data_IF_671170374974
#
_entry.id   IF_671170374974
#
_cell.length_a   1.000
_cell.length_b   1.000
_cell.length_c   1.000
_cell.angle_alpha   90.00
_cell.angle_beta   90.00
_cell.angle_gamma   90.00
#
_symmetry.space_group_name_H-M   'P 1'
#
loop_
_entity.id
_entity.type
_entity.pdbx_description
1 polymer ?
#
# COMPACT_ATOMS: atom_id res chain seq x y z
N UNK A 1 -3.86 -18.01 -21.56
CA UNK A 1 -3.38 -17.24 -21.01
C UNK A 1 -4.61 -16.92 -19.87
N UNK A 2 -5.97 -17.10 -19.71
CA UNK A 2 -6.25 -17.15 -18.31
C UNK A 2 -5.37 -18.29 -17.34
N UNK A 3 -5.77 -19.63 -18.06
CA UNK A 3 -4.78 -20.49 -17.01
C UNK A 3 -3.85 -20.52 -16.57
N UNK A 4 -2.86 -19.95 -16.95
CA UNK A 4 -1.61 -18.93 -16.85
C UNK A 4 -1.37 -17.81 -15.80
N UNK A 5 -2.23 -17.28 -15.56
CA UNK A 5 -2.85 -16.32 -14.51
C UNK A 5 -3.62 -16.75 -13.58
N UNK A 6 -4.08 -17.70 -13.70
CA UNK A 6 -5.02 -18.76 -12.70
C UNK A 6 -3.86 -19.34 -12.20
N UNK A 7 -2.48 -20.14 -12.55
CA UNK A 7 -1.67 -20.76 -11.83
C UNK A 7 -0.67 -20.04 -11.72
N UNK A 8 -0.40 -19.13 -12.09
CA UNK A 8 0.38 -18.24 -11.01
C UNK A 8 -0.40 -17.25 -9.57
N UNK A 9 -1.61 -16.88 -9.39
CA UNK A 9 -2.20 -17.03 -8.51
C UNK A 9 -2.19 -17.84 -7.38
N UNK A 10 -2.96 -19.18 -8.29
CA UNK A 10 -2.90 -20.56 -7.48
C UNK A 10 -1.14 -20.53 -6.56
N UNK A 11 -0.36 -20.30 -7.40
CA UNK A 11 1.19 -20.67 -7.23
C UNK A 11 1.53 -19.41 -5.86
N UNK A 12 0.71 -18.43 -5.94
CA UNK A 12 1.13 -17.22 -4.98
C UNK A 12 0.50 -17.91 -3.59
N UNK A 13 -1.00 -18.11 -4.07
CA UNK A 13 -1.55 -19.14 -2.72
C UNK A 13 -0.91 -19.82 -1.90
N UNK A 14 -0.62 -21.15 -2.51
CA UNK A 14 0.12 -22.00 -2.31
C UNK A 14 1.24 -21.76 -1.98
N UNK A 15 2.45 -20.80 -2.38
CA UNK A 15 3.13 -20.79 -1.81
C UNK A 15 3.26 -19.93 -0.14
N UNK A 16 2.16 -18.69 -0.46
CA UNK A 16 1.62 -18.34 0.72
C UNK A 16 0.77 -19.32 2.11
N UNK A 17 0.05 -20.38 1.55
CA UNK A 17 0.30 -21.57 2.44
C UNK A 17 1.08 -22.09 3.45
N UNK A 18 2.16 -22.25 2.17
CA UNK A 18 3.55 -23.25 2.36
C UNK A 18 4.51 -22.59 3.52
N UNK A 19 4.42 -21.00 3.44
CA UNK A 19 5.83 -20.24 4.31
C UNK A 19 4.91 -19.98 5.52
N UNK A 20 5.35 -20.13 6.60
CA UNK A 20 5.27 -19.96 7.69
C UNK A 20 4.30 -18.90 8.15
N UNK A 21 3.69 -17.71 7.63
CA UNK A 21 3.09 -16.54 7.82
C UNK A 21 3.11 -16.58 9.16
N UNK A 22 4.67 -16.64 10.04
CA UNK A 22 5.09 -15.66 11.00
C UNK A 22 4.47 -14.52 11.69
N UNK A 23 3.96 -13.73 11.21
CA UNK A 23 3.30 -12.50 11.23
C UNK A 23 2.22 -12.39 9.61
N UNK A 24 0.58 -13.00 10.08
CA UNK A 24 0.05 -12.43 9.69
C UNK A 24 -0.39 -11.01 10.51
N UNK A 25 0.07 -10.17 9.52
CA UNK A 25 -0.15 -8.76 10.05
C UNK A 25 -1.53 -8.84 10.00
N UNK A 26 -2.40 -9.01 11.13
CA UNK A 26 -3.98 -8.47 11.10
C UNK A 26 -4.24 -7.31 11.11
N UNK A 27 -4.22 -6.52 10.29
CA UNK A 27 -4.09 -4.67 10.37
C UNK A 27 -5.51 -4.48 11.28
N UNK A 28 -5.25 -3.77 12.30
CA UNK A 28 -6.44 -3.89 13.38
C UNK A 28 -6.37 -2.25 12.71
N UNK A 29 -7.76 -1.70 12.21
CA UNK A 29 -8.25 -0.65 11.70
C UNK A 29 -8.12 0.31 13.18
N UNK A 30 -8.47 -0.87 14.48
CA UNK A 30 -8.25 0.20 15.63
C UNK A 30 -7.44 0.13 16.65
N UNK A 31 -6.05 0.22 16.03
CA UNK A 31 -4.95 0.17 16.59
C UNK A 31 -4.20 1.86 17.29
N UNK A 32 -4.66 1.84 18.20
CA UNK A 32 -4.36 2.94 19.06
C UNK A 32 -5.80 3.68 19.50
N UNK A 33 -6.99 3.17 19.42
CA UNK A 33 -8.03 3.72 19.55
C UNK A 33 -8.31 3.72 21.42
N UNK A 34 -8.37 5.00 22.03
CA UNK A 34 -8.37 4.84 23.09
C UNK A 34 -9.54 3.57 24.01
N UNK A 35 -9.56 3.38 24.85
CA UNK A 35 -9.98 1.90 25.65
C UNK A 35 -11.44 2.30 26.04
N UNK A 36 -11.14 3.95 26.48
CA UNK A 36 -12.67 4.60 26.07
C UNK A 36 -13.85 4.10 25.84
N UNK A 37 -12.97 4.41 24.14
CA UNK A 37 -14.13 4.85 23.08
C UNK A 37 -14.84 3.16 22.67
N UNK A 38 -14.14 2.02 22.91
CA UNK A 38 -14.16 0.73 22.30
C UNK A 38 -15.11 0.25 23.40
N UNK A 39 -14.95 0.11 24.76
CA UNK A 39 -15.41 -0.23 26.17
C UNK A 39 -16.67 0.63 26.48
N UNK A 40 -16.24 2.31 26.80
CA UNK A 40 -17.88 2.73 27.29
C UNK A 40 -18.30 3.91 26.33
N UNK A 41 -18.40 3.67 25.00
CA UNK A 41 -18.98 4.59 24.26
C UNK A 41 -18.48 6.25 23.87
N UNK A 42 -16.99 6.42 24.54
CA UNK A 42 -16.59 7.67 25.13
C UNK A 42 -15.83 7.77 23.60
N UNK A 43 -16.32 8.63 22.49
CA UNK A 43 -15.26 8.24 21.25
C UNK A 43 -14.75 10.26 21.24
N UNK A 44 -13.52 10.45 21.26
CA UNK A 44 -13.20 11.75 21.13
C UNK A 44 -13.10 11.66 19.56
N UNK A 45 -12.88 13.09 19.12
CA UNK A 45 -12.70 12.99 17.36
C UNK A 45 -11.42 12.91 17.18
N UNK A 46 -10.27 12.53 18.21
CA UNK A 46 -9.06 11.96 18.01
C UNK A 46 -8.87 10.54 17.57
N UNK A 47 -10.03 9.59 18.39
CA UNK A 47 -10.24 8.57 17.82
C UNK A 47 -10.46 8.04 16.57
N UNK A 48 -11.42 9.24 16.13
CA UNK A 48 -11.90 9.19 14.85
C UNK A 48 -10.87 9.24 13.49
N UNK A 49 -10.70 10.41 14.17
CA UNK A 49 -9.16 10.80 13.08
C UNK A 49 -8.41 9.20 13.17
N UNK A 50 -7.88 9.10 14.09
CA UNK A 50 -6.58 7.89 14.37
C UNK A 50 -7.25 6.48 13.17
N UNK A 51 -8.65 6.25 13.52
CA UNK A 51 -9.43 5.11 12.63
C UNK A 51 -9.39 5.25 11.21
N UNK A 52 -9.51 6.95 11.04
CA UNK A 52 -9.75 6.88 9.61
C UNK A 52 -7.69 7.10 8.82
N UNK A 53 -6.62 7.79 9.80
CA UNK A 53 -5.52 7.29 9.46
C UNK A 53 -4.83 5.56 9.22
N UNK A 54 -5.91 4.83 10.02
CA UNK A 54 -5.33 3.47 9.87
C UNK A 54 -5.64 3.07 8.64
N UNK A 55 -7.52 3.20 8.82
CA UNK A 55 -7.77 2.67 7.11
C UNK A 55 -6.90 3.22 6.20
N UNK A 56 -6.35 4.20 6.24
CA UNK A 56 -6.05 5.17 4.89
C UNK A 56 -4.59 4.18 4.63
N UNK A 57 -3.52 3.58 6.23
CA UNK A 57 -2.73 3.20 6.09
C UNK A 57 -2.37 1.58 5.15
N UNK A 58 -4.11 1.13 5.41
CA UNK A 58 -4.19 -0.31 5.06
C UNK A 58 -4.33 -0.01 3.59
N UNK A 59 -4.72 0.75 3.42
CA UNK A 59 -5.02 1.19 1.55
C UNK A 59 -4.02 1.17 0.74
N UNK A 60 -3.09 2.34 1.44
CA UNK A 60 -1.44 2.24 0.85
C UNK A 60 -0.80 0.70 0.51
N UNK A 61 -0.49 0.31 1.79
CA UNK A 61 -0.36 -0.89 2.49
C UNK A 61 -0.36 -2.17 1.23
N UNK A 62 -1.41 -2.06 1.05
CA UNK A 62 -2.34 -2.95 0.45
C UNK A 62 -2.09 -2.75 -1.36
N UNK A 63 -2.01 -1.01 -1.34
CA UNK A 63 -2.29 -1.06 -3.32
C UNK A 63 -0.31 -1.26 -3.62
N UNK A 64 0.05 -1.11 -2.41
CA UNK A 64 1.89 -1.09 -2.89
C UNK A 64 2.30 -2.69 -2.95
N UNK A 65 1.47 -3.52 -2.12
CA UNK A 65 1.84 -5.17 -2.22
C UNK A 65 1.03 -5.65 -3.67
N UNK A 66 -0.34 -5.22 -4.48
CA UNK A 66 -0.85 -4.98 -5.25
C UNK A 66 0.64 -4.40 -6.61
N UNK A 67 0.54 -3.89 -6.31
CA UNK A 67 2.02 -3.49 -7.11
C UNK A 67 3.08 -3.66 -7.93
N UNK A 68 3.39 -4.45 -6.81
CA UNK A 68 5.16 -5.56 -6.43
C UNK A 68 4.41 -6.66 -7.92
N UNK A 69 3.53 -7.41 -7.35
CA UNK A 69 2.89 -8.42 -8.01
C UNK A 69 2.80 -7.74 -9.41
N UNK A 70 2.60 -7.30 -9.61
CA UNK A 70 1.93 -6.24 -11.37
C UNK A 70 3.35 -6.18 -11.72
N UNK A 71 4.42 -5.67 -11.06
CA UNK A 71 5.88 -5.54 -11.27
C UNK A 71 6.23 -7.04 -11.94
N UNK A 72 5.99 -8.05 -10.97
CA UNK A 72 6.87 -9.20 -11.33
C UNK A 72 5.93 -9.97 -11.94
N UNK A 73 4.81 -9.71 -12.73
CA UNK A 73 3.67 -10.11 -13.78
C UNK A 73 4.40 -9.82 -15.01
N UNK A 74 4.75 -8.35 -15.16
CA UNK A 74 5.05 -7.81 -16.72
C UNK A 74 6.56 -8.53 -16.79
N UNK A 75 7.36 -8.39 -16.07
CA UNK A 75 8.32 -8.88 -16.01
C UNK A 75 8.52 -10.06 -16.81
N UNK A 76 7.99 -11.23 -15.80
CA UNK A 76 8.26 -12.60 -16.39
C UNK A 76 7.67 -12.33 -17.75
N UNK A 77 5.95 -11.61 -17.79
CA UNK A 77 6.08 -12.12 -19.56
C UNK A 77 6.91 -11.24 -20.27
N UNK A 78 7.63 -10.23 -20.16
CA UNK A 78 8.28 -9.53 -21.39
C UNK A 78 9.75 -11.07 -21.32
N UNK A 79 10.01 -11.67 -20.56
CA UNK A 79 11.28 -12.66 -20.98
C UNK A 79 10.96 -13.72 -21.67
N UNK A 80 9.20 -14.32 -20.96
CA UNK A 80 9.04 -15.73 -21.43
C UNK A 80 7.57 -15.46 -22.94
N UNK A 81 7.65 -14.16 -23.42
CA UNK A 81 7.21 -13.86 -24.73
C UNK A 81 8.19 -14.31 -26.08
N UNK A 82 8.04 -15.53 -26.15
CA UNK A 82 9.07 -16.12 -27.18
C UNK A 82 8.49 -15.56 -29.01
N UNK A 83 8.76 -14.61 -28.82
CA UNK A 83 8.93 -13.83 -30.02
C UNK A 83 7.36 -13.33 -30.38
N UNK A 84 6.65 -12.54 -30.07
CA UNK A 84 5.33 -12.54 -30.42
C UNK A 84 5.71 -11.12 -29.38
N UNK A 85 5.72 -10.27 -30.73
CA UNK A 85 6.43 -8.32 -30.76
C UNK A 85 4.70 -8.01 -30.39
N UNK A 86 3.52 -8.61 -30.16
CA UNK A 86 1.90 -7.52 -29.62
C UNK A 86 2.21 -8.05 -28.10
N UNK A 87 2.75 -9.60 -27.84
CA UNK A 87 2.88 -9.81 -26.29
C UNK A 87 3.80 -8.75 -25.79
N UNK A 88 5.06 -8.74 -26.26
CA UNK A 88 5.99 -7.63 -25.59
C UNK A 88 5.84 -5.97 -25.33
N UNK A 89 4.88 -5.96 -26.37
CA UNK A 89 4.13 -4.05 -26.29
C UNK A 89 3.27 -4.56 -25.25
N UNK A 90 2.58 -5.25 -24.92
CA UNK A 90 1.64 -5.46 -24.07
C UNK A 90 2.22 -5.69 -22.35
N UNK A 91 3.30 -6.25 -22.35
CA UNK A 91 4.00 -6.20 -21.55
C UNK A 91 4.63 -5.13 -20.55
N UNK A 92 5.51 -4.50 -21.78
CA UNK A 92 6.09 -3.19 -21.27
C UNK A 92 4.80 -2.02 -21.22
N UNK A 93 3.80 -2.26 -21.44
CA UNK A 93 2.34 -0.94 -21.41
C UNK A 93 1.87 -1.43 -19.98
N UNK A 94 2.29 -2.76 -19.32
CA UNK A 94 1.73 -2.94 -18.04
C UNK A 94 2.29 -2.29 -17.04
N UNK A 95 3.86 -2.71 -17.61
CA UNK A 95 5.04 -1.99 -16.57
C UNK A 95 5.01 -0.48 -16.40
N UNK A 96 4.39 0.27 -17.62
CA UNK A 96 4.97 1.92 -17.81
C UNK A 96 3.87 1.92 -16.80
N UNK A 97 2.42 1.36 -16.80
CA UNK A 97 1.10 2.19 -16.46
C UNK A 97 1.57 1.40 -15.11
N UNK A 98 1.81 0.45 -14.55
CA UNK A 98 2.01 0.22 -12.74
C UNK A 98 3.19 1.37 -12.23
N UNK A 99 3.96 1.92 -12.84
CA UNK A 99 5.03 2.71 -12.47
C UNK A 99 4.35 4.25 -12.87
N UNK A 100 3.78 4.34 -13.54
CA UNK A 100 3.07 5.43 -13.47
C UNK A 100 2.13 5.52 -12.07
N UNK A 101 1.34 4.48 -11.97
CA UNK A 101 0.53 4.53 -10.97
C UNK A 101 1.21 4.89 -9.52
N UNK A 102 2.15 4.27 -9.29
CA UNK A 102 3.24 4.07 -7.66
C UNK A 102 3.81 6.08 -7.75
N UNK A 103 4.46 6.69 -8.89
CA UNK A 103 4.42 8.14 -8.67
C UNK A 103 3.39 8.67 -8.72
N UNK A 104 2.25 8.26 -9.13
CA UNK A 104 0.86 9.14 -8.67
C UNK A 104 0.40 9.49 -7.18
N UNK A 105 0.65 7.59 -6.57
CA UNK A 105 0.60 7.51 -5.22
C UNK A 105 1.54 8.54 -4.29
N UNK A 106 2.76 8.21 -4.77
CA UNK A 106 3.84 9.06 -3.87
C UNK A 106 3.78 10.87 -4.22
N UNK A 107 3.26 11.03 -5.35
CA UNK A 107 2.72 12.70 -5.42
C UNK A 107 1.87 13.30 -4.66
N UNK A 108 0.46 12.07 -4.43
CA UNK A 108 -0.93 12.36 -3.72
C UNK A 108 0.05 13.05 -2.59
N UNK A 109 0.61 12.24 -1.89
CA UNK A 109 1.10 11.70 -0.06
C UNK A 109 2.28 12.84 -0.15
N UNK A 110 2.94 13.62 -0.99
CA UNK A 110 3.53 14.94 -1.50
C UNK A 110 3.07 15.79 -1.02
N UNK A 111 1.89 15.85 -1.93
CA UNK A 111 0.90 17.15 -1.96
C UNK A 111 0.02 17.55 -0.48
N UNK A 112 -0.68 16.12 -0.13
CA UNK A 112 -1.28 16.15 1.23
C UNK A 112 -0.52 16.88 2.27
N UNK A 113 0.47 16.39 2.24
CA UNK A 113 1.88 16.74 3.45
C UNK A 113 1.91 17.81 3.24
N UNK A 114 2.34 18.58 2.10
CA UNK A 114 2.91 20.05 1.89
C UNK A 114 1.97 20.70 2.38
N UNK A 115 0.58 20.72 2.18
CA UNK A 115 -0.79 21.25 2.11
C UNK A 115 -0.61 21.08 4.02
N UNK A 116 -0.73 20.10 4.76
CA UNK A 116 -0.38 20.18 6.10
C UNK A 116 0.35 20.65 6.36
N UNK A 117 1.75 20.67 6.14
CA UNK A 117 2.99 21.42 6.81
C UNK A 117 2.67 23.17 6.29
N UNK A 118 2.22 23.49 5.73
CA UNK A 118 1.55 24.87 5.09
C UNK A 118 0.77 25.39 6.47
N UNK A 119 -0.09 24.65 6.81
CA UNK A 119 -0.71 24.86 8.13
C UNK A 119 -0.54 24.68 9.22
N UNK A 120 0.47 24.00 9.50
CA UNK A 120 1.06 23.53 11.00
C UNK A 120 2.64 23.62 11.14
N UNK A 121 2.89 24.52 10.59
CA UNK A 121 4.24 24.71 10.52
C UNK A 121 5.50 23.53 11.02
N UNK A 122 4.70 22.65 10.14
CA UNK A 122 5.83 21.26 11.05
C UNK A 122 6.88 20.99 9.78
N UNK A 123 8.35 20.63 10.73
CA UNK A 123 9.14 20.68 9.96
C UNK A 123 9.18 19.64 8.84
N UNK A 124 9.76 19.66 7.49
CA UNK A 124 9.42 18.83 6.31
C UNK A 124 10.92 17.71 6.63
N UNK A 125 11.67 17.89 7.72
CA UNK A 125 13.13 17.03 7.80
C UNK A 125 12.32 15.80 8.39
N UNK A 126 11.34 15.55 8.98
CA UNK A 126 10.71 14.55 9.86
C UNK A 126 9.95 13.68 9.34
N UNK A 127 10.02 13.62 7.75
CA UNK A 127 9.26 12.58 7.02
C UNK A 127 10.23 11.70 6.69
N UNK A 128 11.75 11.77 6.75
CA UNK A 128 12.32 10.71 6.14
C UNK A 128 13.35 10.08 7.10
N UNK A 129 13.46 10.92 8.18
CA UNK A 129 14.29 10.67 9.44
C UNK A 129 13.72 9.69 10.39
N UNK A 130 12.71 9.35 11.01
CA UNK A 130 11.62 8.51 11.71
C UNK A 130 11.39 7.30 11.14
N UNK A 131 11.91 6.72 9.72
CA UNK A 131 11.36 5.59 9.39
C UNK A 131 9.65 5.53 9.10
N UNK A 132 8.69 6.45 9.77
CA UNK A 132 7.60 6.37 9.09
C UNK A 132 7.29 7.36 8.42
N UNK A 133 7.01 6.39 7.34
CA UNK A 133 6.56 7.73 5.64
C UNK A 133 5.56 8.06 5.78
N UNK A 134 3.99 7.69 6.91
CA UNK A 134 2.75 8.41 7.08
C UNK A 134 2.39 8.54 8.56
N UNK A 135 3.16 9.29 8.77
CA UNK A 135 2.93 10.39 10.34
C UNK A 135 1.48 9.94 10.77
N UNK A 136 0.86 9.58 11.65
CA UNK A 136 -0.45 9.59 12.29
C UNK A 136 -0.67 10.77 12.92
N UNK A 137 -2.10 11.16 13.00
CA UNK A 137 -2.30 12.72 14.15
C UNK A 137 -1.80 12.35 15.73
N UNK A 138 -0.86 13.83 15.47
CA UNK A 138 -0.44 13.83 16.69
C UNK A 138 -1.32 14.61 17.68
N UNK A 139 -2.71 13.59 18.18
CA UNK A 139 -3.50 14.24 19.37
C UNK A 139 -3.23 13.55 20.16
N UNK A 140 -2.81 15.10 21.28
CA UNK A 140 -2.53 14.49 22.83
C UNK A 140 -3.90 14.26 23.59
#
# INVERSE_FOLDING_TARGET
MKKLFLFFILLFLLAGFLLPVADAHAFSLMEGVGGGCTGSGNCTFCDILRVIHNVGKFVFLSTAGIAMIMFIIGGLMLIFNMGNAEAVTKSKQLILHTFIAVVIILAAYTIVNLIINLFLHVDPATWFINGEWWQGPTCQ
#
